data_IF_338185808642
#
_entry.id   IF_338185808642
#
_cell.length_a   1.000
_cell.length_b   1.000
_cell.length_c   1.000
_cell.angle_alpha   90.00
_cell.angle_beta   90.00
_cell.angle_gamma   90.00
#
_symmetry.space_group_name_H-M   'P 1'
#
loop_
_entity.id
_entity.type
_entity.pdbx_description
1 polymer ?
#
# COMPACT_ATOMS: atom_id res chain seq x y z
N UNK A 1 2.28 20.31 -3.38
CA UNK A 1 2.38 19.24 -3.01
C UNK A 1 3.02 18.30 -4.07
N UNK A 2 4.17 17.29 -3.95
CA UNK A 2 4.18 16.82 -4.98
C UNK A 2 4.82 15.31 -4.59
N UNK A 3 4.71 14.63 -5.45
CA UNK A 3 4.74 12.89 -4.88
C UNK A 3 6.11 12.67 -5.85
N UNK A 4 7.69 12.41 -4.77
CA UNK A 4 8.79 12.63 -5.45
C UNK A 4 9.60 11.52 -4.80
N UNK A 5 10.51 10.12 -5.36
CA UNK A 5 11.45 9.82 -5.00
C UNK A 5 12.01 10.26 -3.36
N UNK A 6 12.03 9.16 -2.61
CA UNK A 6 12.92 9.26 -1.22
C UNK A 6 14.39 9.86 -1.74
N UNK A 7 14.83 10.26 -1.07
CA UNK A 7 16.20 10.98 -0.73
C UNK A 7 16.85 10.84 0.76
N UNK A 8 18.24 10.31 0.35
CA UNK A 8 18.72 10.53 1.81
C UNK A 8 19.12 11.71 2.47
N UNK A 9 18.48 12.89 2.31
CA UNK A 9 18.14 14.08 2.90
C UNK A 9 17.11 14.19 3.61
N UNK A 10 16.27 13.30 2.99
CA UNK A 10 14.63 13.04 4.00
C UNK A 10 14.93 12.64 5.23
N UNK A 11 16.02 11.78 5.34
CA UNK A 11 15.76 10.72 6.67
C UNK A 11 15.34 11.37 7.91
N UNK A 12 15.78 12.83 8.38
CA UNK A 12 15.05 12.71 9.46
C UNK A 12 13.96 13.08 9.01
N UNK A 13 13.11 13.55 8.34
CA UNK A 13 11.43 13.97 8.36
C UNK A 13 10.78 12.32 8.16
N UNK A 14 11.41 11.72 7.87
CA UNK A 14 10.86 9.78 7.75
C UNK A 14 10.58 9.35 9.22
N UNK A 15 12.39 9.66 9.73
CA UNK A 15 11.77 9.54 11.13
C UNK A 15 10.75 9.98 11.99
N UNK A 16 10.89 11.64 12.03
CA UNK A 16 9.44 12.16 12.64
C UNK A 16 7.87 11.24 12.17
N UNK A 17 8.11 11.52 10.79
CA UNK A 17 6.92 10.42 10.36
C UNK A 17 6.88 8.80 11.02
N UNK A 18 7.73 8.00 11.49
CA UNK A 18 7.66 6.68 11.91
C UNK A 18 7.34 6.99 13.24
N UNK A 19 7.67 7.96 13.65
CA UNK A 19 7.52 8.10 15.57
C UNK A 19 6.07 8.79 15.39
N UNK A 20 5.28 9.35 14.39
CA UNK A 20 3.68 9.31 14.34
C UNK A 20 3.06 8.56 14.34
N UNK A 21 3.53 6.70 13.53
CA UNK A 21 2.57 6.02 13.83
C UNK A 21 2.54 5.16 14.81
N UNK A 22 1.15 4.83 14.91
CA UNK A 22 0.84 4.24 15.94
C UNK A 22 1.73 2.38 15.24
N UNK A 23 1.02 1.66 16.25
CA UNK A 23 1.30 -0.16 15.85
C UNK A 23 0.52 -0.11 14.67
N UNK A 24 1.07 -1.86 14.03
CA UNK A 24 0.49 -2.35 12.66
C UNK A 24 0.70 -1.46 11.51
N UNK A 25 1.71 -0.66 11.42
CA UNK A 25 2.19 0.02 9.87
C UNK A 25 3.49 -0.86 9.95
N UNK A 26 4.18 -1.90 10.30
CA UNK A 26 5.20 -2.59 10.37
C UNK A 26 6.39 -2.19 9.24
N UNK A 27 6.25 -1.33 7.94
CA UNK A 27 6.60 -1.13 6.80
C UNK A 27 7.03 -0.02 7.06
N UNK A 28 6.70 0.90 8.19
CA UNK A 28 7.95 2.38 8.65
C UNK A 28 7.96 1.84 10.03
N UNK A 29 9.55 0.96 10.77
CA UNK A 29 9.66 1.42 11.89
C UNK A 29 10.15 3.06 12.35
N UNK A 30 10.20 3.03 13.61
CA UNK A 30 10.64 4.23 14.08
C UNK A 30 12.05 3.86 14.63
N UNK A 31 13.07 3.16 13.38
CA UNK A 31 14.34 2.84 13.40
C UNK A 31 15.28 3.65 12.65
N UNK A 32 16.34 4.51 12.96
CA UNK A 32 17.07 5.54 12.14
C UNK A 32 17.84 4.18 11.08
N UNK A 33 18.41 3.08 11.86
CA UNK A 33 19.29 2.22 11.25
C UNK A 33 18.22 1.69 9.67
N UNK A 34 17.97 1.20 10.13
CA UNK A 34 16.15 0.77 9.01
C UNK A 34 15.99 1.58 8.03
N UNK A 35 15.89 2.74 8.48
CA UNK A 35 15.10 4.13 7.74
C UNK A 35 16.38 4.07 6.73
N UNK A 36 17.50 4.39 7.14
CA UNK A 36 18.84 5.00 6.76
C UNK A 36 19.09 3.89 5.57
N UNK A 37 19.08 2.44 6.09
CA UNK A 37 19.31 1.52 4.85
C UNK A 37 18.47 0.91 3.80
N UNK A 38 17.06 1.12 4.39
CA UNK A 38 15.90 1.53 3.39
C UNK A 38 15.95 2.46 2.15
N UNK A 39 15.89 3.70 2.62
CA UNK A 39 16.52 4.76 1.87
C UNK A 39 17.42 4.89 0.75
N UNK A 40 18.92 4.15 1.29
CA UNK A 40 19.73 3.32 0.41
C UNK A 40 19.58 2.83 -0.83
N UNK A 41 18.85 1.63 -0.54
CA UNK A 41 18.19 0.83 -1.23
C UNK A 41 17.17 1.12 -2.09
N UNK A 42 16.23 2.03 -2.01
CA UNK A 42 15.39 2.85 -2.79
C UNK A 42 15.94 3.88 -3.48
N UNK A 43 16.71 4.74 -3.45
CA UNK A 43 17.57 4.96 -3.92
C UNK A 43 18.43 4.14 -5.21
N UNK A 44 19.00 2.91 -4.64
CA UNK A 44 19.50 1.97 -5.89
C UNK A 44 18.28 1.59 -6.89
N UNK A 45 17.49 1.36 -6.23
CA UNK A 45 15.99 0.63 -6.57
C UNK A 45 15.75 1.78 -8.36
N UNK A 46 15.43 3.08 -7.91
CA UNK A 46 15.44 4.04 -8.78
C UNK A 46 15.95 4.33 -9.67
N UNK A 47 17.14 4.35 -9.42
CA UNK A 47 18.98 4.11 -10.35
C UNK A 47 18.74 2.35 -11.02
N UNK A 48 17.56 1.69 -10.67
CA UNK A 48 17.42 0.33 -11.57
C UNK A 48 18.55 -0.67 -11.21
N UNK A 49 19.37 -0.12 -10.18
CA UNK A 49 20.58 -1.14 -9.46
C UNK A 49 20.03 -2.43 -8.48
N UNK A 50 18.62 -2.44 -8.53
CA UNK A 50 18.12 -3.26 -7.28
C UNK A 50 17.37 -4.68 -8.42
N UNK A 51 17.65 -6.04 -7.77
CA UNK A 51 16.79 -6.72 -8.40
C UNK A 51 15.73 -6.90 -8.11
N UNK A 52 14.30 -7.14 -8.19
CA UNK A 52 13.11 -7.29 -8.42
C UNK A 52 12.55 -7.83 -6.54
N UNK A 53 13.35 -9.07 -6.17
CA UNK A 53 13.56 -9.17 -4.39
C UNK A 53 14.02 -7.54 -4.19
N UNK A 54 14.61 -6.80 -3.81
CA UNK A 54 15.41 -6.07 -2.98
C UNK A 54 14.76 -4.63 -3.61
N UNK A 55 13.73 -4.63 -4.73
CA UNK A 55 13.65 -3.09 -5.21
C UNK A 55 12.17 -2.64 -4.14
N UNK A 56 12.65 -1.33 -3.79
CA UNK A 56 11.64 -0.96 -2.79
C UNK A 56 11.47 0.82 -3.66
N UNK A 57 10.91 0.99 -4.28
CA UNK A 57 9.88 1.92 -4.97
C UNK A 57 9.21 3.02 -3.81
N UNK A 58 9.95 3.58 -3.01
CA UNK A 58 9.99 4.27 -1.80
C UNK A 58 9.50 6.25 -1.98
N UNK A 59 8.27 6.49 -1.67
CA UNK A 59 8.22 7.81 -2.58
C UNK A 59 7.89 8.76 -1.20
N UNK A 60 7.99 9.65 -0.93
CA UNK A 60 7.81 11.17 -0.55
C UNK A 60 6.52 12.22 -1.07
N UNK A 61 5.76 12.71 0.18
CA UNK A 61 5.15 13.65 -0.68
C UNK A 61 5.93 14.86 0.10
N UNK A 62 5.94 15.61 -0.56
CA UNK A 62 6.55 17.04 -0.25
C UNK A 62 5.59 18.48 -0.54
N UNK A 63 5.54 19.40 0.13
CA UNK A 63 4.97 20.33 -0.10
C UNK A 63 5.52 21.73 -0.57
N UNK A 64 5.08 22.70 -1.42
CA UNK A 64 5.94 23.65 -2.07
C UNK A 64 7.27 24.46 -1.33
N UNK A 65 7.45 24.23 0.02
CA UNK A 65 8.29 24.60 0.44
C UNK A 65 9.32 23.65 1.24
N UNK A 66 9.25 21.97 0.68
CA UNK A 66 10.11 21.57 0.88
C UNK A 66 9.92 20.73 1.63
N UNK A 67 9.12 20.54 2.86
CA UNK A 67 8.51 19.71 3.78
C UNK A 67 7.67 18.50 3.34
N UNK A 68 8.68 17.41 4.01
CA UNK A 68 8.02 16.11 3.49
C UNK A 68 6.67 16.06 4.30
N UNK A 69 5.45 15.48 4.46
CA UNK A 69 4.40 15.35 5.31
C UNK A 69 3.75 14.05 4.97
N UNK A 70 4.74 12.93 4.16
CA UNK A 70 3.25 11.77 4.14
C UNK A 70 4.83 10.48 2.95
N UNK A 71 4.15 9.62 3.10
CA UNK A 71 5.37 8.52 2.79
C UNK A 71 4.21 7.71 1.89
N UNK A 72 4.82 6.55 0.55
CA UNK A 72 4.59 5.55 0.74
C UNK A 72 5.35 4.59 -0.37
N UNK A 73 4.98 3.21 -0.99
CA UNK A 73 6.04 2.83 -1.18
C UNK A 73 5.67 1.58 -2.13
N UNK A 74 6.29 0.82 -3.05
CA UNK A 74 5.99 -0.03 -3.75
C UNK A 74 6.85 -1.23 -3.97
N UNK A 75 6.59 -1.96 -3.17
CA UNK A 75 7.76 -2.93 -2.89
C UNK A 75 7.63 -4.01 -4.04
N UNK A 76 9.24 -4.79 -5.46
CA UNK A 76 9.39 -5.24 -6.38
C UNK A 76 8.14 -6.26 -6.18
N UNK A 77 9.12 -7.05 -5.46
CA UNK A 77 7.97 -8.42 -5.03
C UNK A 77 7.92 -8.92 -3.41
N UNK A 78 7.47 -9.53 -2.81
CA UNK A 78 7.59 -9.95 -1.49
C UNK A 78 7.81 -11.42 -1.75
N UNK A 79 8.55 -12.01 -0.69
CA UNK A 79 8.63 -13.38 -0.38
C UNK A 79 9.93 -13.61 -1.10
N UNK A 80 10.54 -13.22 -1.67
CA UNK A 80 11.54 -13.87 -2.72
C UNK A 80 13.00 -13.68 -2.19
N UNK A 81 13.21 -12.94 -0.92
CA UNK A 81 14.52 -13.03 -0.20
C UNK A 81 14.22 -13.89 1.31
N UNK A 82 13.24 -13.19 2.02
CA UNK A 82 12.41 -14.08 3.20
C UNK A 82 11.01 -14.40 2.84
N UNK A 83 10.41 -15.58 3.28
CA UNK A 83 9.25 -15.90 3.40
C UNK A 83 8.02 -14.91 3.54
N UNK A 84 7.00 -14.25 3.26
CA UNK A 84 5.72 -13.38 3.61
C UNK A 84 4.86 -13.97 3.67
N UNK A 85 4.69 -14.57 5.18
CA UNK A 85 3.43 -15.33 5.62
C UNK A 85 2.05 -14.83 5.66
N UNK A 86 1.24 -15.44 5.00
CA UNK A 86 -0.41 -15.23 5.65
C UNK A 86 -1.05 -16.37 6.04
N UNK A 87 -2.34 -16.07 5.98
CA UNK A 87 -3.17 -16.95 6.14
C UNK A 87 -4.33 -16.86 5.34
N UNK A 88 -4.26 -17.69 4.34
CA UNK A 88 -5.47 -18.19 3.72
C UNK A 88 -6.61 -18.63 4.57
N UNK A 89 -7.76 -17.91 4.49
CA UNK A 89 -9.13 -18.27 4.88
C UNK A 89 -9.78 -19.23 4.11
N UNK A 90 -10.30 -20.44 4.22
CA UNK A 90 -10.95 -21.52 3.55
C UNK A 90 -11.79 -22.00 4.37
N UNK A 91 -12.47 -22.97 3.89
CA UNK A 91 -13.51 -23.27 4.36
C UNK A 91 -13.68 -24.82 4.73
N UNK A 92 -13.51 -25.48 5.89
CA UNK A 92 -13.72 -26.53 6.30
C UNK A 92 -15.17 -27.41 6.11
N UNK A 93 -15.75 -28.05 5.64
CA UNK A 93 -17.21 -28.95 5.49
C UNK A 93 -16.99 -30.21 6.41
N UNK A 94 -17.84 -30.27 7.47
CA UNK A 94 -18.13 -31.50 8.10
C UNK A 94 -19.56 -31.93 8.41
N UNK A 95 -19.71 -32.84 7.81
CA UNK A 95 -20.94 -33.92 7.66
C UNK A 95 -21.35 -35.47 7.96
N UNK A 96 -22.03 -35.06 8.86
CA UNK A 96 -22.49 -36.77 9.42
C UNK A 96 -23.83 -36.75 9.42
N UNK A 97 -24.45 -37.87 8.47
CA UNK A 97 -25.59 -37.90 7.95
C UNK A 97 -26.41 -38.87 9.40
N UNK A 98 -25.84 -39.86 9.73
CA UNK A 98 -26.28 -40.43 11.39
C UNK A 98 -26.89 -39.58 12.47
N UNK A 99 -26.15 -38.58 12.72
CA UNK A 99 -25.79 -37.46 13.42
C UNK A 99 -27.00 -35.89 12.91
N UNK A 100 -27.45 -36.39 11.37
CA UNK A 100 -27.77 -35.08 11.13
C UNK A 100 -26.96 -33.19 10.79
N UNK A 101 -25.69 -33.69 11.05
CA UNK A 101 -24.98 -32.37 11.07
C UNK A 101 -24.35 -32.11 10.13
N UNK A 102 -24.47 -31.39 9.70
CA UNK A 102 -23.18 -30.18 8.50
C UNK A 102 -22.97 -28.63 9.31
N UNK A 103 -22.02 -29.19 8.83
CA UNK A 103 -21.10 -27.49 9.66
C UNK A 103 -20.25 -27.04 8.54
N UNK A 104 -20.42 -25.87 8.32
CA UNK A 104 -19.25 -24.91 7.83
C UNK A 104 -18.34 -24.49 8.07
N UNK A 105 -16.94 -24.52 8.48
CA UNK A 105 -15.94 -23.80 9.34
C UNK A 105 -14.81 -22.97 9.01
N UNK A 106 -14.58 -22.09 9.08
CA UNK A 106 -13.76 -21.11 7.98
C UNK A 106 -12.24 -21.80 9.10
N UNK A 107 -11.83 -21.62 8.23
CA UNK A 107 -10.46 -22.21 8.38
C UNK A 107 -9.03 -21.65 8.16
N UNK A 108 -8.54 -21.92 8.92
CA UNK A 108 -7.02 -20.18 9.01
C UNK A 108 -5.89 -21.75 8.15
N UNK A 109 -5.07 -21.11 7.05
CA UNK A 109 -4.55 -22.35 6.63
C UNK A 109 -3.27 -20.89 6.23
N UNK A 110 -1.92 -21.52 7.12
CA UNK A 110 -0.83 -20.80 7.55
C UNK A 110 -0.29 -21.07 5.53
N UNK A 111 0.25 -19.75 4.98
CA UNK A 111 0.57 -19.96 3.63
C UNK A 111 1.64 -18.98 3.38
N UNK A 112 1.77 -18.71 1.80
CA UNK A 112 2.89 -17.62 1.58
C UNK A 112 2.60 -17.88 0.17
N UNK A 113 1.38 -17.87 -0.51
CA UNK A 113 0.96 -17.88 -2.05
C UNK A 113 0.57 -16.57 -2.62
N UNK A 114 0.79 -15.53 -1.86
CA UNK A 114 1.61 -14.12 -2.15
C UNK A 114 2.37 -14.16 -2.62
N UNK A 115 3.48 -14.96 -2.59
CA UNK A 115 5.28 -14.41 -2.70
C UNK A 115 5.07 -14.33 -4.45
N UNK A 116 6.01 -13.42 -4.88
CA UNK A 116 6.58 -12.35 -5.78
C UNK A 116 5.50 -11.53 -6.49
N UNK A 117 4.09 -11.49 -6.04
CA UNK A 117 3.95 -10.37 -6.03
C UNK A 117 4.23 -9.03 -5.57
N UNK A 118 3.96 -7.55 -6.40
CA UNK A 118 4.19 -6.80 -5.78
C UNK A 118 3.70 -6.22 -4.70
N UNK A 119 3.93 -5.16 -3.68
CA UNK A 119 3.03 -5.05 -2.89
C UNK A 119 3.12 -3.02 -2.37
N UNK A 120 2.22 -3.03 -2.29
CA UNK A 120 1.72 -1.27 -2.05
C UNK A 120 1.64 -1.06 0.03
N UNK A 121 2.83 -0.81 -0.08
CA UNK A 121 2.98 -0.58 1.15
C UNK A 121 3.23 0.91 1.57
N UNK A 122 3.59 1.30 3.01
CA UNK A 122 4.05 2.10 4.11
C UNK A 122 3.18 3.33 3.35
N UNK A 123 1.58 3.51 3.02
CA UNK A 123 1.00 4.67 2.69
C UNK A 123 0.61 5.01 4.07
N UNK A 124 1.31 6.48 4.56
CA UNK A 124 1.27 7.27 5.64
C UNK A 124 1.20 8.54 5.51
N UNK A 125 0.45 9.40 6.12
CA UNK A 125 0.41 10.91 6.19
C UNK A 125 -0.20 11.68 7.41
N UNK A 126 0.90 12.42 8.10
CA UNK A 126 1.21 13.28 8.95
C UNK A 126 -0.43 13.90 9.38
N UNK A 127 -1.31 14.21 10.38
CA UNK A 127 -2.88 14.23 10.75
C UNK A 127 -2.70 15.32 9.81
N UNK A 128 -2.25 16.64 9.80
CA UNK A 128 -2.10 17.83 9.51
C UNK A 128 -2.27 18.07 8.23
N UNK A 129 -2.07 16.70 7.27
CA UNK A 129 -1.82 16.55 5.90
C UNK A 129 -2.78 15.42 5.46
N UNK A 130 -3.67 15.50 6.18
CA UNK A 130 -4.76 14.61 5.58
C UNK A 130 -5.64 15.27 5.13
N UNK A 131 -6.00 16.60 4.13
CA UNK A 131 -6.76 17.18 4.24
C UNK A 131 -6.57 17.15 2.57
N UNK A 132 -7.76 17.39 1.63
CA UNK A 132 -7.86 17.58 0.84
C UNK A 132 -7.99 16.60 -0.43
N UNK A 133 -6.87 16.58 -1.26
CA UNK A 133 -6.57 15.41 -2.24
C UNK A 133 -5.32 14.96 -2.27
N UNK A 134 -4.40 14.98 -0.74
CA UNK A 134 -2.84 14.87 -0.21
C UNK A 134 -3.21 13.33 -0.30
N UNK A 135 -3.90 12.68 0.74
CA UNK A 135 -4.19 11.06 0.33
C UNK A 135 -4.42 10.38 -0.58
N UNK A 136 -4.94 10.94 -1.35
CA UNK A 136 -4.98 10.02 -2.92
C UNK A 136 -4.24 10.27 -4.09
N UNK A 137 -3.04 11.14 -3.68
CA UNK A 137 -2.19 12.13 -4.75
C UNK A 137 -1.44 10.95 -4.21
N UNK A 138 -0.93 11.00 -2.96
CA UNK A 138 -0.03 10.20 -2.51
C UNK A 138 -0.30 8.58 -2.77
N UNK A 139 -1.48 7.97 -2.29
CA UNK A 139 -1.93 6.30 -2.90
C UNK A 139 -1.59 6.29 -4.22
N UNK A 140 -2.49 7.37 -4.61
CA UNK A 140 -2.29 7.03 -6.62
C UNK A 140 -1.37 7.21 -7.28
N UNK A 141 -0.35 8.02 -6.57
CA UNK A 141 0.42 8.22 -7.55
C UNK A 141 1.64 7.11 -7.92
N UNK A 142 1.67 5.65 -7.06
CA UNK A 142 2.05 4.55 -7.47
C UNK A 142 1.71 3.45 -8.20
N UNK A 143 0.41 4.20 -8.95
CA UNK A 143 0.02 3.53 -10.05
C UNK A 143 0.03 4.09 -11.07
N UNK A 144 0.61 5.34 -11.17
CA UNK A 144 1.08 6.16 -12.24
C UNK A 144 2.10 5.41 -12.87
N UNK A 145 3.43 5.29 -11.56
CA UNK A 145 4.70 4.71 -11.64
C UNK A 145 4.45 3.39 -12.31
N UNK A 146 3.69 2.26 -11.80
CA UNK A 146 3.36 0.79 -12.27
C UNK A 146 3.17 1.17 -13.36
N UNK A 147 2.53 1.95 -13.79
CA UNK A 147 1.78 1.95 -15.52
C UNK A 147 2.68 2.49 -16.44
N UNK A 148 4.22 3.11 -15.69
CA UNK A 148 4.77 3.31 -16.92
C UNK A 148 5.93 2.18 -17.09
N UNK A 149 6.37 2.11 -16.14
CA UNK A 149 7.30 0.29 -16.11
C UNK A 149 6.20 -0.79 -15.66
N UNK A 150 5.79 -1.44 -15.93
CA UNK A 150 4.68 -2.56 -15.72
C UNK A 150 5.63 -3.98 -15.84
N UNK A 151 6.71 -3.98 -16.59
CA UNK A 151 7.35 -4.66 -16.34
C UNK A 151 8.34 -4.96 -14.50
N UNK A 152 8.43 -3.89 -14.37
CA UNK A 152 9.09 -4.12 -12.91
C UNK A 152 8.56 -4.48 -11.94
N UNK A 153 7.17 -4.82 -12.23
CA UNK A 153 6.09 -5.22 -10.98
C UNK A 153 5.39 -6.57 -11.56
N UNK A 154 4.82 -7.61 -10.26
CA UNK A 154 3.84 -8.74 -10.71
C UNK A 154 2.66 -8.73 -11.81
N UNK A 155 2.18 -9.68 -12.09
CA UNK A 155 0.73 -9.54 -12.52
C UNK A 155 -0.19 -9.13 -12.00
N UNK A 156 0.19 -9.40 -10.60
CA UNK A 156 -0.83 -8.84 -9.55
C UNK A 156 -0.38 -7.95 -8.51
N UNK A 157 -0.91 -6.67 -8.23
CA UNK A 157 -0.03 -5.84 -6.85
C UNK A 157 -0.94 -6.22 -6.05
N UNK A 158 -0.43 -6.73 -4.24
CA UNK A 158 -1.23 -7.01 -3.42
C UNK A 158 -1.23 -5.49 -2.60
N UNK A 159 -2.14 -5.38 -1.58
CA UNK A 159 -1.90 -4.39 -0.07
C UNK A 159 -2.65 -5.48 0.43
N UNK A 160 -1.19 -5.39 1.94
CA UNK A 160 -1.76 -6.02 2.88
C UNK A 160 -2.18 -4.78 3.99
N UNK A 161 -3.28 -4.67 4.75
CA UNK A 161 -4.11 -3.36 5.35
C UNK A 161 -4.37 -4.01 6.86
N UNK A 162 -3.55 -2.93 7.75
CA UNK A 162 -3.42 -3.04 9.16
C UNK A 162 -4.81 -3.63 9.75
N UNK A 163 -4.94 -4.41 10.33
CA UNK A 163 -6.62 -5.14 10.45
C UNK A 163 -6.61 -4.40 12.28
N UNK A 164 -8.08 -5.08 12.65
CA UNK A 164 -8.08 -4.03 14.34
C UNK A 164 -7.57 -4.31 15.44
N UNK A 165 -7.05 -3.53 15.96
CA UNK A 165 -6.97 -2.89 17.05
C UNK A 165 -7.20 -2.02 18.40
N UNK A 166 -7.81 -1.98 19.54
CA UNK A 166 -8.34 -0.92 20.08
C UNK A 166 -7.17 -0.12 20.43
N UNK A 167 -7.81 0.80 21.33
CA UNK A 167 -6.95 2.69 21.74
C UNK A 167 -5.56 1.94 22.58
N UNK A 168 -5.94 1.04 23.10
CA UNK A 168 -4.79 0.43 23.89
C UNK A 168 -3.43 -0.50 22.88
N UNK A 169 -3.53 -0.58 21.18
CA UNK A 169 -2.97 -1.40 20.67
C UNK A 169 -3.04 -2.94 20.78
N UNK A 170 -4.05 -3.41 21.38
CA UNK A 170 -4.71 -5.12 21.58
C UNK A 170 -5.33 -5.54 20.35
N UNK A 171 -4.77 -6.40 19.50
CA UNK A 171 -6.10 -7.08 18.62
C UNK A 171 -6.47 -8.25 19.09
N UNK A 172 -8.01 -8.42 19.15
CA UNK A 172 -8.44 -9.67 19.24
C UNK A 172 -7.75 -10.70 18.97
N UNK A 173 -7.39 -10.62 17.38
CA UNK A 173 -6.47 -11.94 16.75
C UNK A 173 -5.41 -11.96 17.68
N UNK A 174 -4.86 -10.97 17.61
CA UNK A 174 -3.60 -11.82 18.44
C UNK A 174 -3.58 -12.41 19.56
N UNK A 175 -4.65 -11.95 20.34
CA UNK A 175 -5.01 -12.01 21.78
C UNK A 175 -5.34 -13.65 21.75
N UNK A 176 -6.38 -13.78 20.77
CA UNK A 176 -6.66 -15.58 20.76
C UNK A 176 -5.66 -16.29 20.26
N UNK A 177 -4.25 -15.58 19.48
CA UNK A 177 -4.07 -16.89 18.51
C UNK A 177 -2.40 -16.78 18.86
N UNK A 178 -1.87 -15.68 18.35
CA UNK A 178 -0.27 -15.37 18.22
C UNK A 178 0.41 -15.30 19.61
N UNK A 179 -0.74 -14.57 20.99
CA UNK A 179 0.07 -14.59 22.07
C UNK A 179 0.30 -15.46 22.83
N UNK A 180 -0.49 -16.76 22.28
CA UNK A 180 -0.16 -18.08 23.08
C UNK A 180 1.41 -18.93 22.18
N UNK A 181 1.89 -18.44 21.66
CA UNK A 181 2.73 -19.07 20.86
C UNK A 181 4.06 -18.17 21.35
N UNK A 182 3.93 -16.47 20.96
CA UNK A 182 5.06 -16.11 20.94
C UNK A 182 5.26 -15.45 22.17
N UNK A 183 4.43 -15.20 23.20
CA UNK A 183 3.84 -15.50 24.74
C UNK A 183 4.90 -13.57 24.93
N UNK A 184 4.38 -12.81 23.88
CA UNK A 184 4.75 -11.09 23.86
C UNK A 184 3.47 -10.43 23.19
N UNK A 185 3.56 -9.20 23.63
CA UNK A 185 2.84 -8.05 23.16
C UNK A 185 2.75 -7.57 21.96
N UNK A 186 1.27 -7.76 21.35
CA UNK A 186 1.36 -7.23 19.61
C UNK A 186 2.27 -6.07 19.25
N UNK A 187 2.50 -5.00 20.27
CA UNK A 187 3.19 -4.04 19.77
C UNK A 187 4.99 -5.11 19.27
N UNK A 188 5.28 -5.60 20.19
CA UNK A 188 6.66 -5.65 20.31
C UNK A 188 6.41 -7.14 19.61
N UNK A 189 5.88 -7.57 18.75
CA UNK A 189 5.82 -8.76 17.94
C UNK A 189 5.61 -7.92 16.24
N UNK A 190 5.18 -6.97 16.58
CA UNK A 190 5.05 -6.01 14.88
C UNK A 190 6.31 -5.11 14.89
N UNK A 191 7.01 -4.64 16.08
CA UNK A 191 7.67 -3.96 16.06
C UNK A 191 9.28 -4.90 15.49
N UNK A 192 9.18 -6.15 16.09
CA UNK A 192 10.41 -7.05 15.91
C UNK A 192 10.16 -7.37 14.45
N UNK A 193 8.96 -7.78 13.62
CA UNK A 193 8.93 -7.85 12.52
C UNK A 193 9.14 -6.72 11.40
N UNK A 194 8.88 -5.43 12.20
CA UNK A 194 9.00 -4.18 11.39
C UNK A 194 10.96 -4.24 11.02
N UNK A 195 11.58 -4.37 12.14
CA UNK A 195 13.18 -4.28 12.34
C UNK A 195 13.53 -5.39 11.66
N UNK A 196 12.51 -6.70 10.42
CA UNK A 196 13.32 -7.34 9.83
C UNK A 196 14.14 -8.50 10.54
N UNK A 197 13.66 -9.17 11.58
CA UNK A 197 13.61 -10.28 11.98
C UNK A 197 12.50 -10.86 12.01
N UNK A 198 12.42 -11.86 10.72
CA UNK A 198 11.05 -12.56 10.62
C UNK A 198 11.75 -14.50 10.87
N UNK A 199 12.47 -14.45 10.85
CA UNK A 199 12.92 -16.25 11.27
C UNK A 199 12.27 -16.74 12.48
N UNK A 200 11.60 -16.04 13.68
CA UNK A 200 10.83 -16.25 14.72
C UNK A 200 9.43 -16.81 14.44
N UNK A 201 8.82 -16.17 13.10
CA UNK A 201 7.38 -16.65 12.42
C UNK A 201 7.80 -18.11 12.19
N UNK A 202 8.64 -18.45 11.59
CA UNK A 202 8.90 -19.66 11.17
C UNK A 202 9.04 -20.68 12.44
N UNK A 203 9.35 -20.44 13.17
CA UNK A 203 9.69 -21.32 14.62
C UNK A 203 9.01 -21.39 15.29
N UNK A 204 7.72 -20.56 15.43
CA UNK A 204 6.79 -20.52 16.45
C UNK A 204 5.43 -20.45 15.91
N UNK A 205 5.18 -20.07 14.56
CA UNK A 205 3.75 -20.27 13.96
C UNK A 205 3.29 -21.80 13.98
N UNK A 206 2.16 -22.13 13.98
CA UNK A 206 1.37 -23.67 14.26
C UNK A 206 1.72 -23.60 12.24
N UNK A 207 1.97 -25.03 12.19
CA UNK A 207 1.75 -25.56 10.65
C UNK A 207 0.55 -26.20 10.22
N UNK A 208 -0.32 -26.66 11.16
CA UNK A 208 -1.63 -27.18 10.59
C UNK A 208 -2.58 -26.01 10.64
N UNK A 209 -3.77 -26.73 9.87
CA UNK A 209 -4.71 -25.87 9.78
C UNK A 209 -5.23 -24.96 11.56
N UNK A 210 -6.02 -23.70 11.24
CA UNK A 210 -6.77 -23.40 12.47
C UNK A 210 -8.18 -23.46 12.31
N UNK A 211 -8.90 -24.69 12.86
CA UNK A 211 -10.37 -24.02 12.78
C UNK A 211 -11.02 -22.30 13.49
N UNK A 212 -11.42 -21.67 13.13
CA UNK A 212 -11.77 -20.45 13.33
C UNK A 212 -12.56 -20.27 14.82
N UNK A 213 -13.43 -21.52 14.48
CA UNK A 213 -13.93 -21.90 16.14
C UNK A 213 -13.56 -22.39 17.19
N UNK A 214 -11.85 -22.28 17.50
CA UNK A 214 -11.27 -21.73 18.34
C UNK A 214 -10.69 -20.91 18.84
N UNK A 215 -11.36 -19.67 17.90
CA UNK A 215 -10.56 -18.65 18.29
C UNK A 215 -11.96 -17.79 18.75
N UNK A 216 -11.17 -17.01 19.82
CA UNK A 216 -12.48 -15.87 20.84
C UNK A 216 -13.84 -15.30 19.47
N UNK A 217 -14.88 -15.07 20.45
CA UNK A 217 -15.90 -14.66 19.09
C UNK A 217 -15.76 -13.12 18.87
N UNK A 218 -14.40 -12.21 19.72
CA UNK A 218 -14.00 -11.43 19.20
C UNK A 218 -12.94 -11.77 17.96
N UNK A 219 -11.79 -12.64 18.18
CA UNK A 219 -11.33 -13.10 17.49
C UNK A 219 -11.61 -13.49 15.55
N UNK A 220 -12.67 -14.06 15.98
CA UNK A 220 -13.49 -14.41 14.80
C UNK A 220 -13.98 -13.09 14.02
N UNK A 221 -14.55 -12.40 14.86
CA UNK A 221 -15.58 -11.23 14.11
C UNK A 221 -14.78 -10.15 13.41
N UNK A 222 -13.04 -9.78 13.82
CA UNK A 222 -12.26 -8.94 13.57
C UNK A 222 -11.23 -9.65 12.08
N UNK A 223 -11.46 -10.96 11.74
CA UNK A 223 -10.83 -11.76 10.69
C UNK A 223 -11.06 -11.15 9.17
N UNK A 224 -10.41 -10.56 8.53
CA UNK A 224 -10.20 -9.51 7.26
C UNK A 224 -10.79 -8.18 7.56
N UNK A 225 -11.27 -7.87 8.84
CA UNK A 225 -11.68 -6.46 9.12
C UNK A 225 -10.28 -5.53 9.05
N UNK A 226 -10.15 -4.40 8.42
CA UNK A 226 -9.13 -3.10 8.20
C UNK A 226 -9.75 -2.58 9.75
N UNK A 227 -8.64 -1.62 10.34
CA UNK A 227 -8.48 -0.67 11.42
C UNK A 227 -9.59 0.40 10.94
N UNK A 228 -10.27 1.00 11.59
CA UNK A 228 -10.33 2.54 11.28
C UNK A 228 -10.00 3.46 10.78
N UNK A 229 -8.61 3.61 11.29
CA UNK A 229 -7.88 4.87 9.90
C UNK A 229 -7.51 4.06 8.83
N UNK A 230 -8.02 2.68 8.45
CA UNK A 230 -7.15 2.42 7.71
C UNK A 230 -8.51 2.17 6.37
N UNK A 231 -9.58 2.29 6.85
CA UNK A 231 -10.95 2.61 6.05
C UNK A 231 -10.60 3.08 4.68
N UNK A 232 -10.45 4.63 5.04
CA UNK A 232 -10.07 5.59 4.00
C UNK A 232 -8.73 4.82 3.14
N UNK A 233 -8.42 4.22 2.92
CA UNK A 233 -6.70 3.71 1.96
C UNK A 233 -7.55 2.48 1.47
N UNK A 234 -8.66 1.50 2.52
CA UNK A 234 -9.11 0.59 1.40
C UNK A 234 -10.47 1.09 0.56
N UNK A 235 -10.92 1.99 1.00
CA UNK A 235 -12.20 2.61 -0.08
C UNK A 235 -11.18 3.40 -1.01
N UNK A 236 -10.22 3.97 -1.14
CA UNK A 236 -9.41 4.01 -2.16
C UNK A 236 -8.66 2.69 -3.44
N UNK A 237 -8.40 2.18 -2.98
CA UNK A 237 -8.09 1.04 -3.47
C UNK A 237 -8.64 0.06 -3.88
N UNK A 238 -10.15 -0.09 -3.25
CA UNK A 238 -11.57 -0.95 -4.08
C UNK A 238 -11.47 0.24 -5.46
N UNK A 239 -12.09 1.39 -5.15
CA UNK A 239 -12.27 2.52 -6.17
C UNK A 239 -11.15 2.08 -7.73
N UNK A 240 -10.49 1.64 -7.16
CA UNK A 240 -9.25 0.99 -8.21
C UNK A 240 -8.76 -0.28 -8.84
N UNK A 241 -9.96 -0.91 -8.14
CA UNK A 241 -10.46 -2.57 -8.73
C UNK A 241 -9.71 -3.32 -7.64
N UNK A 242 -9.04 -3.21 -6.65
CA UNK A 242 -8.43 -4.00 -5.55
C UNK A 242 -9.89 -4.31 -5.34
N UNK A 243 -9.41 -5.54 -4.51
CA UNK A 243 -10.52 -6.91 -3.80
C UNK A 243 -10.00 -7.44 -2.58
N UNK A 244 -10.75 -8.12 -1.79
CA UNK A 244 -10.17 -9.28 -0.67
C UNK A 244 -10.60 -10.71 -1.52
N UNK A 245 -9.62 -11.52 -1.39
CA UNK A 245 -9.50 -12.68 -1.78
C UNK A 245 -8.86 -13.75 -1.34
N UNK A 246 -9.28 -13.57 0.48
CA UNK A 246 -9.61 -14.70 1.31
C UNK A 246 -8.25 -14.83 2.14
N UNK A 247 -7.02 -13.99 2.16
CA UNK A 247 -5.73 -13.73 2.40
C UNK A 247 -5.70 -12.71 3.70
N UNK A 248 -5.88 -13.02 5.28
CA UNK A 248 -4.77 -12.13 5.69
C UNK A 248 -4.03 -12.34 6.71
N UNK A 249 -3.56 -11.10 7.52
CA UNK A 249 -2.38 -11.30 8.01
C UNK A 249 -2.12 -12.02 9.21
N UNK A 250 -1.10 -12.13 9.56
CA UNK A 250 -0.87 -13.32 10.61
C UNK A 250 -0.75 -13.00 11.96
N UNK A 251 -0.60 -11.91 11.94
CA UNK A 251 -0.70 -11.50 13.44
C UNK A 251 -2.13 -10.54 14.14
N UNK A 252 -2.90 -9.77 12.88
CA UNK A 252 -3.86 -9.04 13.45
C UNK A 252 -4.75 -9.02 12.20
N UNK A 253 -4.89 -9.74 11.64
CA UNK A 253 -5.86 -10.82 10.43
C UNK A 253 -6.64 -9.14 9.71
N UNK A 254 -5.77 -8.46 9.63
CA UNK A 254 -5.89 -7.51 8.53
C UNK A 254 -5.85 -8.50 6.94
N UNK A 255 -6.54 -7.84 6.25
CA UNK A 255 -6.59 -7.91 5.04
C UNK A 255 -5.96 -7.78 4.08
N UNK A 256 -5.06 -8.73 3.14
CA UNK A 256 -4.60 -8.54 1.67
C UNK A 256 -5.75 -8.41 1.11
N UNK A 257 -5.32 -7.82 0.36
CA UNK A 257 -6.19 -7.24 -1.14
C UNK A 257 -5.44 -7.22 -2.08
N UNK A 258 -6.20 -7.55 -3.00
CA UNK A 258 -5.19 -7.89 -4.77
C UNK A 258 -5.95 -7.28 -5.99
N UNK A 259 -5.56 -6.82 -6.94
CA UNK A 259 -5.91 -6.40 -8.31
C UNK A 259 -5.13 -7.19 -9.37
N UNK A 260 -5.19 -7.06 -10.59
CA UNK A 260 -4.24 -7.81 -11.34
C UNK A 260 -3.73 -6.29 -12.07
N UNK A 261 -2.47 -6.19 -12.34
CA UNK A 261 -1.53 -4.97 -12.56
C UNK A 261 -2.46 -4.49 -14.11
N UNK A 262 -2.74 -4.83 -14.68
CA UNK A 262 -3.42 -4.61 -15.88
C UNK A 262 -5.13 -3.91 -15.52
N UNK A 263 -5.58 -4.47 -14.72
CA UNK A 263 -6.74 -4.84 -14.57
C UNK A 263 -7.27 -2.90 -13.15
N UNK A 264 -6.34 -2.54 -12.71
CA UNK A 264 -5.84 -1.18 -11.82
C UNK A 264 -6.56 -0.17 -12.84
N UNK A 265 -7.59 0.31 -12.37
CA UNK A 265 -7.94 1.50 -13.43
C UNK A 265 -7.12 2.89 -13.29
N UNK A 266 -6.36 3.14 -12.90
CA UNK A 266 -5.33 4.27 -12.93
C UNK A 266 -4.39 3.47 -14.17
N UNK A 267 -3.53 2.64 -13.57
CA UNK A 267 -2.98 1.91 -14.73
C UNK A 267 -3.63 1.70 -15.87
N UNK A 268 -4.88 1.09 -16.32
CA UNK A 268 -5.26 0.68 -17.36
C UNK A 268 -6.03 1.90 -18.01
N UNK A 269 -6.30 3.26 -17.43
CA UNK A 269 -7.09 4.07 -18.35
C UNK A 269 -6.04 5.42 -18.02
N UNK A 270 -5.01 5.26 -17.87
CA UNK A 270 -3.78 6.40 -17.69
C UNK A 270 -3.26 6.48 -19.18
N UNK A 271 -3.02 7.73 -19.85
CA UNK A 271 -2.96 7.93 -21.56
C UNK A 271 -1.15 8.80 -21.05
N UNK A 272 -0.59 8.49 -22.07
CA UNK A 272 0.45 9.56 -22.24
C UNK A 272 -0.24 10.87 -23.69
N UNK A 273 0.18 11.63 -22.86
CA UNK A 273 -0.52 13.05 -23.21
C UNK A 273 0.86 14.69 -23.21
N UNK A 274 0.60 15.21 -24.64
CA UNK A 274 1.03 16.22 -24.76
C UNK A 274 0.78 17.57 -23.42
N UNK A 275 1.91 18.18 -22.67
CA UNK A 275 1.50 18.69 -21.83
C UNK A 275 1.85 20.47 -22.42
N UNK A 276 0.26 20.83 -22.60
CA UNK A 276 0.27 22.47 -22.71
C UNK A 276 0.35 23.33 -21.04
N UNK A 277 0.86 24.65 -20.83
CA UNK A 277 0.66 25.41 -19.97
C UNK A 277 -0.61 26.44 -20.42
N UNK A 278 -1.61 26.42 -19.72
CA UNK A 278 -2.24 27.47 -19.63
C UNK A 278 -3.09 27.44 -18.78
N UNK A 279 -5.05 28.40 -18.81
CA UNK A 279 -5.73 28.28 -17.56
C UNK A 279 -6.79 26.72 -17.91
N UNK A 280 -6.75 26.08 -17.26
CA UNK A 280 -8.24 25.21 -17.63
C UNK A 280 -9.38 24.55 -17.63
N UNK A 281 -9.84 26.58 -17.02
CA UNK A 281 -10.96 26.18 -16.83
C UNK A 281 -11.51 26.11 -15.46
N UNK A 282 -12.49 26.90 -15.10
CA UNK A 282 -12.87 27.27 -13.38
C UNK A 282 -13.62 25.73 -12.94
N UNK A 283 -14.18 24.82 -14.25
CA UNK A 283 -15.08 23.26 -13.81
C UNK A 283 -13.98 22.32 -14.03
N UNK A 284 -12.49 22.67 -14.45
CA UNK A 284 -11.64 21.56 -14.99
C UNK A 284 -11.62 20.57 -13.87
N UNK A 285 -11.72 19.14 -14.18
CA UNK A 285 -11.65 18.38 -12.89
C UNK A 285 -9.75 17.73 -12.93
N UNK A 286 -9.99 17.12 -11.87
CA UNK A 286 -9.07 16.83 -10.97
C UNK A 286 -8.10 15.70 -12.06
N UNK A 287 -6.86 15.84 -12.70
CA UNK A 287 -6.33 14.84 -12.53
C UNK A 287 -5.07 14.56 -11.73
N UNK A 288 -5.05 13.16 -12.10
CA UNK A 288 -3.59 12.76 -11.37
C UNK A 288 -2.14 13.09 -12.71
N UNK A 289 -1.17 13.37 -12.47
CA UNK A 289 -0.46 13.53 -13.52
C UNK A 289 1.13 13.43 -13.21
N UNK A 290 1.85 12.58 -14.31
CA UNK A 290 3.41 11.80 -13.66
C UNK A 290 3.92 12.14 -15.19
N UNK A 291 5.40 12.80 -14.95
CA UNK A 291 6.37 13.37 -15.72
C UNK A 291 6.99 12.30 -16.25
N UNK A 292 6.52 10.88 -16.16
CA UNK A 292 6.85 10.01 -17.13
C UNK A 292 8.56 9.50 -16.80
N UNK A 293 9.49 9.96 -15.88
CA UNK A 293 10.92 9.80 -15.26
C UNK A 293 11.17 8.65 -14.67
N UNK A 294 11.76 7.41 -14.19
CA UNK A 294 12.09 6.68 -13.26
C UNK A 294 13.11 7.58 -12.23
N UNK A 295 13.92 8.14 -12.20
CA UNK A 295 14.72 8.74 -11.07
C UNK A 295 13.97 9.79 -10.45
N UNK A 296 14.24 10.81 -11.64
CA UNK A 296 13.43 12.17 -10.93
C UNK A 296 11.85 11.66 -11.53
N UNK A 297 11.32 11.26 -11.18
CA UNK A 297 9.40 10.81 -10.99
C UNK A 297 8.99 11.78 -10.15
N UNK A 298 8.02 12.58 -10.83
CA UNK A 298 7.06 13.59 -10.26
C UNK A 298 6.00 13.27 -10.46
N UNK A 299 5.27 13.74 -9.48
CA UNK A 299 3.61 12.92 -9.49
C UNK A 299 2.73 14.36 -8.48
N UNK A 300 1.82 15.14 -9.33
CA UNK A 300 0.85 15.59 -8.67
C UNK A 300 -0.58 15.56 -9.07
N UNK A 301 -1.43 16.14 -8.40
CA UNK A 301 -2.57 16.40 -8.55
C UNK A 301 -2.75 17.85 -9.12
N UNK A 302 -3.32 17.94 -10.12
CA UNK A 302 -4.27 19.68 -10.56
C UNK A 302 -5.19 19.64 -11.34
N UNK A 303 -6.28 20.70 -11.52
CA UNK A 303 -7.01 20.82 -12.78
C UNK A 303 -6.41 20.99 -14.03
N UNK A 304 -6.97 20.07 -14.94
CA UNK A 304 -6.47 19.91 -16.17
C UNK A 304 -7.75 19.83 -17.09
N UNK A 305 -7.39 20.40 -18.56
CA UNK A 305 -8.52 19.86 -19.38
C UNK A 305 -7.66 19.16 -20.57
N UNK A 306 -8.29 18.33 -20.65
CA UNK A 306 -8.03 17.04 -22.01
C UNK A 306 -8.82 17.61 -23.39
N UNK A 307 -7.90 18.50 -23.89
CA UNK A 307 -8.45 18.31 -25.85
C UNK A 307 -7.21 17.55 -26.87
N UNK A 308 -7.84 16.90 -27.96
CA UNK A 308 -7.23 16.19 -28.57
C UNK A 308 -5.89 15.63 -28.39
N UNK A 309 -6.00 14.82 -26.94
CA UNK A 309 -4.17 14.21 -27.35
C UNK A 309 -3.08 15.42 -26.10
N UNK A 310 -4.00 16.43 -26.01
CA UNK A 310 -2.95 17.44 -25.10
C UNK A 310 -3.70 17.85 -23.72
N UNK A 311 -2.65 17.75 -22.64
CA UNK A 311 -3.63 17.97 -21.04
C UNK A 311 -2.71 19.38 -21.19
N UNK A 312 -4.02 20.79 -20.97
CA UNK A 312 -3.43 21.75 -21.03
C UNK A 312 -3.68 22.03 -18.91
N UNK A 313 -2.79 22.98 -18.20
CA UNK A 313 -2.43 22.57 -16.87
C UNK A 313 -2.01 23.92 -16.35
N UNK A 314 -2.66 24.28 -15.30
CA UNK A 314 -1.90 25.90 -14.47
C UNK A 314 0.01 25.69 -14.47
N UNK A 315 0.53 26.78 -14.72
CA UNK A 315 1.75 27.21 -14.58
C UNK A 315 2.65 26.30 -13.53
N UNK A 316 1.37 26.43 -12.60
CA UNK A 316 2.51 26.19 -11.08
C UNK A 316 2.71 24.41 -11.05
N UNK A 317 1.33 23.57 -12.01
CA UNK A 317 1.39 21.76 -12.12
C UNK A 317 2.76 21.81 -12.64
N UNK A 318 3.27 22.41 -13.94
CA UNK A 318 4.21 22.14 -14.85
C UNK A 318 5.58 22.66 -13.46
N UNK A 319 5.87 23.48 -13.15
CA UNK A 319 6.47 23.45 -12.08
C UNK A 319 6.66 22.53 -11.37
N UNK A 320 6.14 22.08 -10.55
CA UNK A 320 6.13 20.91 -9.83
C UNK A 320 6.25 19.71 -10.41
N UNK A 321 6.02 19.32 -11.81
CA UNK A 321 6.63 18.47 -12.20
C UNK A 321 7.87 18.44 -13.06
N UNK A 322 8.02 19.84 -13.23
CA UNK A 322 9.74 20.05 -13.65
C UNK A 322 9.76 20.10 -14.94
N UNK A 323 8.66 20.15 -15.66
CA UNK A 323 8.22 20.27 -17.31
C UNK A 323 7.98 21.98 -18.29
N UNK A 324 7.56 21.41 -19.32
CA UNK A 324 7.98 22.30 -20.21
C UNK A 324 6.50 22.35 -21.31
N UNK A 325 6.03 23.07 -21.97
CA UNK A 325 4.95 22.87 -23.05
C UNK A 325 5.82 22.01 -23.67
N UNK A 326 4.93 21.28 -24.39
CA UNK A 326 5.11 20.34 -25.37
C UNK A 326 6.08 18.86 -24.60
N UNK A 327 6.26 18.59 -23.47
CA UNK A 327 6.61 17.61 -23.18
C UNK A 327 5.95 16.11 -22.91
N UNK A 328 5.96 15.08 -22.97
CA UNK A 328 4.88 14.54 -22.35
C UNK A 328 4.62 13.91 -21.23
N UNK A 329 3.74 14.06 -20.45
CA UNK A 329 2.94 13.15 -19.72
C UNK A 329 2.42 12.53 -19.59
N UNK A 330 2.35 11.26 -18.31
CA UNK A 330 1.12 10.26 -18.14
C UNK A 330 -0.10 11.04 -17.33
N UNK A 331 -0.56 11.21 -17.75
CA UNK A 331 -2.12 11.32 -16.92
C UNK A 331 -3.63 10.71 -16.77
N UNK A 332 -4.49 10.69 -15.57
CA UNK A 332 -5.60 10.17 -15.36
C UNK A 332 -6.48 11.20 -14.74
N UNK A 333 -7.39 10.92 -14.84
CA UNK A 333 -8.74 11.61 -13.89
C UNK A 333 -8.52 10.70 -12.25
N UNK A 334 -8.19 11.83 -11.45
CA UNK A 334 -8.48 11.57 -10.37
C UNK A 334 -9.22 10.66 -9.49
N UNK A 335 -10.85 10.86 -10.11
CA UNK A 335 -11.37 10.02 -9.29
C UNK A 335 -12.23 9.35 -10.53
N UNK A 336 -12.51 7.98 -11.11
CA UNK A 336 -13.45 7.62 -12.17
C UNK A 336 -14.37 8.51 -12.56
N UNK A 337 -14.95 8.49 -13.62
CA UNK A 337 -16.11 9.41 -13.82
C UNK A 337 -17.59 8.73 -13.41
N UNK A 338 -18.01 9.53 -12.94
CA UNK A 338 -19.86 8.98 -12.40
C UNK A 338 -20.25 8.73 -13.91
N UNK A 339 -20.48 7.44 -13.43
CA UNK A 339 -21.16 6.58 -14.80
C UNK A 339 -22.21 7.95 -15.08
N UNK A 340 -23.19 8.39 -16.09
CA UNK A 340 -24.08 9.29 -16.07
C UNK A 340 -25.02 9.18 -14.91
N UNK A 341 -25.66 10.10 -14.46
CA UNK A 341 -26.72 11.06 -14.78
C UNK A 341 -27.56 10.72 -16.45
#
# INVERSE_FOLDING_TARGET
>A
MIVRPVRSSDLPALIELARSTGAGLTTLPANEQRLAHRVGWAEKTFRGEAERGDADYLFVLEDDDGKVVGISAIAGAVGLREPWYNYRVGLTVSASQELNIYREIPTLFLANDLTGNSELCSLFLHSDSRSGLNGRLLSKARMLFIAEFPKLFGNKIIAEMRGMSDENGRSPFWESLGRHFFKMEFSQADYLTGVGNKAFIAELMPKFPLYSCFLSEDARNVIGRVHADTEPALTMLKGEGFSYQGYVDIFDAGPAIECETGKIRAVKDSQALVLAIGTPGDDAPQFLIYNRKREDCRVTVGAARFAAGTLVVAPQTAKRLRMNAGDNVRAVPLSAAREGV
#
